data_IF_123998071876
#
_entry.id   IF_123998071876
#
_cell.length_a   1.000
_cell.length_b   1.000
_cell.length_c   1.000
_cell.angle_alpha   90.00
_cell.angle_beta   90.00
_cell.angle_gamma   90.00
#
_symmetry.space_group_name_H-M   'P 1'
#
loop_
_entity.id
_entity.type
_entity.pdbx_description
1 polymer ?
#
# COMPACT_ATOMS: atom_id res chain seq x y z
N UNK A 1 43.49 -23.55 6.07
CA UNK A 1 42.49 -23.21 6.88
C UNK A 1 41.41 -23.71 8.25
N UNK A 2 41.43 -23.18 8.82
CA UNK A 2 40.92 -23.61 9.73
C UNK A 2 38.94 -23.08 9.92
N UNK A 3 38.53 -24.28 10.25
CA UNK A 3 37.18 -24.35 10.95
C UNK A 3 36.34 -23.69 11.81
N UNK A 4 35.62 -23.02 11.18
CA UNK A 4 35.19 -21.88 12.34
C UNK A 4 33.76 -23.53 12.95
N UNK A 5 33.54 -24.40 13.54
CA UNK A 5 32.66 -24.85 14.66
C UNK A 5 32.19 -23.93 15.26
N UNK A 6 31.53 -22.86 15.15
CA UNK A 6 30.40 -22.36 15.88
C UNK A 6 29.23 -23.28 16.35
N UNK A 7 29.11 -23.61 17.58
CA UNK A 7 27.92 -24.33 17.80
C UNK A 7 27.13 -23.10 18.43
N UNK A 8 26.12 -23.22 17.65
CA UNK A 8 24.78 -22.62 18.23
C UNK A 8 24.07 -23.12 19.39
N UNK A 9 24.13 -22.46 20.38
CA UNK A 9 23.69 -23.18 21.46
C UNK A 9 22.26 -22.33 21.67
N UNK A 10 20.62 -22.65 21.40
CA UNK A 10 19.94 -21.82 21.57
C UNK A 10 19.16 -22.21 23.20
N UNK A 11 19.16 -21.05 24.20
CA UNK A 11 18.85 -21.38 24.95
C UNK A 11 17.75 -20.87 25.52
N UNK A 12 16.79 -22.31 25.70
CA UNK A 12 15.05 -22.19 25.94
C UNK A 12 14.80 -21.88 27.02
N UNK A 13 14.07 -20.58 27.14
CA UNK A 13 13.04 -20.31 28.26
C UNK A 13 12.63 -21.72 28.53
N UNK A 14 12.20 -22.49 29.64
CA UNK A 14 11.12 -22.88 30.09
C UNK A 14 9.88 -22.18 30.22
N UNK A 15 9.17 -21.63 28.80
CA UNK A 15 8.08 -21.05 28.30
C UNK A 15 7.59 -22.10 27.40
N UNK A 16 6.61 -22.63 27.40
CA UNK A 16 6.26 -23.30 26.08
C UNK A 16 5.83 -22.20 25.15
N UNK A 17 7.06 -22.31 24.11
CA UNK A 17 7.45 -21.20 23.10
C UNK A 17 5.99 -21.55 22.00
N UNK A 18 4.99 -21.73 22.25
CA UNK A 18 3.86 -21.27 21.30
C UNK A 18 4.22 -20.14 19.81
N UNK A 19 5.26 -19.67 20.04
CA UNK A 19 5.75 -18.66 18.91
C UNK A 19 6.42 -19.03 17.63
N UNK A 20 5.64 -18.28 16.89
CA UNK A 20 6.11 -18.86 15.72
C UNK A 20 7.28 -17.34 14.82
N UNK A 21 8.46 -18.15 15.45
CA UNK A 21 9.36 -16.89 15.09
C UNK A 21 10.45 -16.62 14.14
N UNK A 22 10.92 -15.89 13.19
CA UNK A 22 11.45 -15.80 12.08
C UNK A 22 10.64 -16.34 10.50
N UNK A 23 9.32 -16.34 10.61
CA UNK A 23 8.32 -17.43 9.22
C UNK A 23 8.65 -16.22 7.98
N UNK A 24 9.39 -17.42 7.53
CA UNK A 24 9.88 -16.73 5.57
C UNK A 24 8.16 -16.67 5.32
N UNK A 25 8.06 -15.71 4.04
CA UNK A 25 7.38 -15.59 3.33
C UNK A 25 7.22 -16.60 2.51
N UNK A 26 5.80 -17.25 1.87
CA UNK A 26 5.47 -17.68 0.85
C UNK A 26 4.71 -19.14 1.45
N UNK A 27 4.31 -20.12 0.76
CA UNK A 27 3.46 -21.06 0.92
C UNK A 27 5.20 -22.72 1.11
N UNK A 28 4.04 -23.58 1.35
CA UNK A 28 5.22 -24.91 2.14
C UNK A 28 4.79 -24.96 3.65
N UNK A 29 5.26 -26.28 4.18
CA UNK A 29 4.76 -26.94 5.72
C UNK A 29 6.06 -25.55 6.38
N UNK A 30 7.38 -25.31 6.27
CA UNK A 30 8.02 -24.27 7.17
C UNK A 30 7.75 -23.34 6.45
N UNK A 31 6.87 -22.44 6.19
CA UNK A 31 6.12 -20.96 5.59
C UNK A 31 4.75 -20.73 6.28
N UNK A 32 4.19 -22.16 6.73
CA UNK A 32 2.88 -22.22 7.26
C UNK A 32 3.02 -21.42 8.83
N UNK A 33 2.20 -20.75 9.11
CA UNK A 33 1.90 -20.35 10.96
C UNK A 33 1.22 -21.49 11.31
N UNK A 34 0.93 -22.44 12.00
CA UNK A 34 0.01 -23.30 12.32
C UNK A 34 -0.31 -22.62 13.84
N UNK A 35 -1.56 -22.41 13.68
CA UNK A 35 -2.22 -21.79 14.99
C UNK A 35 -2.54 -22.70 15.60
N UNK A 36 -2.71 -22.83 17.03
CA UNK A 36 -3.08 -24.15 17.75
C UNK A 36 -4.19 -23.66 18.39
N UNK A 37 -5.93 -23.56 18.35
CA UNK A 37 -7.03 -23.56 18.68
C UNK A 37 -6.99 -23.43 20.40
N UNK A 38 -7.20 -22.41 21.01
CA UNK A 38 -7.84 -22.54 22.34
C UNK A 38 -8.12 -21.37 22.76
N UNK A 39 -9.64 -21.19 23.86
CA UNK A 39 -10.27 -20.34 24.08
C UNK A 39 -9.18 -19.02 24.54
N UNK A 40 -7.67 -19.71 25.61
CA UNK A 40 -7.34 -19.08 26.35
C UNK A 40 -5.58 -19.08 26.18
N UNK A 41 -5.59 -19.17 24.78
CA UNK A 41 -4.35 -19.05 24.07
C UNK A 41 -4.12 -18.37 23.25
N UNK A 42 -2.86 -17.82 23.45
CA UNK A 42 -2.50 -16.87 22.66
C UNK A 42 -1.15 -17.10 21.65
N UNK A 43 -1.22 -17.04 20.93
CA UNK A 43 0.44 -17.24 19.45
C UNK A 43 0.53 -16.21 18.75
N UNK A 44 1.98 -16.13 18.87
CA UNK A 44 2.71 -15.13 18.06
C UNK A 44 3.47 -15.46 17.24
N UNK A 45 3.11 -14.94 16.42
CA UNK A 45 3.87 -15.08 14.47
C UNK A 45 5.04 -13.70 14.62
N UNK A 46 6.27 -13.88 13.89
CA UNK A 46 6.85 -12.97 13.43
C UNK A 46 7.54 -13.22 12.60
N UNK A 47 7.51 -12.45 11.31
CA UNK A 47 7.93 -12.40 10.18
C UNK A 47 9.35 -12.28 9.73
N UNK A 48 10.29 -12.34 9.19
CA UNK A 48 11.86 -11.79 8.58
C UNK A 48 11.44 -10.55 8.44
N UNK A 49 10.73 -9.86 8.28
CA UNK A 49 11.01 -8.43 7.98
C UNK A 49 10.24 -7.35 9.05
N UNK A 50 9.95 -8.11 10.31
CA UNK A 50 9.19 -7.55 11.17
C UNK A 50 7.82 -7.47 10.94
N UNK A 51 6.75 -8.04 10.79
CA UNK A 51 5.62 -7.97 10.78
C UNK A 51 5.56 -9.33 12.03
N UNK A 52 4.32 -8.53 12.75
CA UNK A 52 3.80 -9.26 14.07
C UNK A 52 2.48 -9.71 13.87
N UNK A 53 2.18 -11.07 14.36
CA UNK A 53 0.81 -11.26 14.41
C UNK A 53 0.70 -11.40 15.63
N UNK A 54 -0.49 -11.76 16.42
CA UNK A 54 -0.75 -11.90 17.73
C UNK A 54 -2.31 -12.54 17.59
N UNK A 55 -2.10 -13.88 17.79
CA UNK A 55 -3.31 -14.68 17.25
C UNK A 55 -4.02 -15.07 18.99
N UNK A 56 -5.39 -14.95 18.69
CA UNK A 56 -6.11 -15.51 19.92
C UNK A 56 -6.87 -16.17 18.53
N UNK A 57 -7.38 -17.70 18.93
CA UNK A 57 -8.45 -18.40 18.31
C UNK A 57 -8.51 -19.90 18.97
N UNK A 58 -10.25 -19.81 18.68
CA UNK A 58 -10.90 -21.31 19.31
C UNK A 58 -10.75 -22.03 18.35
N UNK A 59 -10.34 -22.27 16.90
CA UNK A 59 -10.30 -23.36 16.34
C UNK A 59 -8.57 -23.14 15.56
N UNK A 60 -8.04 -24.28 15.48
CA UNK A 60 -6.77 -24.45 14.79
C UNK A 60 -6.78 -24.08 13.27
N UNK A 61 -6.04 -23.65 12.70
CA UNK A 61 -5.80 -23.12 11.08
C UNK A 61 -4.14 -23.06 11.08
N UNK A 62 -4.19 -22.88 9.58
CA UNK A 62 -3.24 -22.69 8.89
C UNK A 62 -2.91 -21.56 8.20
N UNK A 63 -2.19 -20.27 9.04
CA UNK A 63 -1.74 -19.37 8.02
C UNK A 63 -0.38 -19.04 7.53
N UNK A 64 -1.04 -18.38 6.35
CA UNK A 64 0.06 -18.43 5.10
C UNK A 64 0.60 -16.76 4.35
N UNK A 65 1.56 -16.22 4.50
CA UNK A 65 1.62 -14.60 3.96
C UNK A 65 2.96 -15.05 2.93
N UNK A 66 2.50 -14.58 1.93
CA UNK A 66 2.77 -14.01 0.56
C UNK A 66 3.21 -12.69 0.47
N UNK A 67 4.62 -12.25 -0.21
CA UNK A 67 4.60 -10.20 -0.77
C UNK A 67 4.43 -10.87 -2.44
N UNK A 68 3.72 -10.69 -3.29
CA UNK A 68 3.43 -9.94 -4.51
C UNK A 68 4.03 -8.77 -4.70
N UNK A 69 4.93 -8.22 -5.27
CA UNK A 69 5.62 -7.26 -5.97
C UNK A 69 4.63 -6.66 -6.91
N UNK A 70 4.85 -5.34 -7.06
CA UNK A 70 4.04 -4.79 -7.60
C UNK A 70 2.28 -4.44 -7.46
N UNK A 71 2.26 -2.86 -6.84
CA UNK A 71 0.64 -2.53 -6.76
C UNK A 71 0.30 -1.57 -7.93
N UNK A 72 -0.76 -1.65 -8.30
CA UNK A 72 -1.47 -1.29 -8.96
C UNK A 72 -2.20 0.26 -8.91
N UNK A 73 -1.43 1.78 -9.48
CA UNK A 73 -1.35 2.78 -8.83
C UNK A 73 -3.51 3.15 -9.03
N UNK A 74 -4.20 2.36 -9.29
CA UNK A 74 -5.56 2.55 -9.68
C UNK A 74 -5.91 1.73 -8.36
N UNK A 75 -5.29 1.14 -8.00
CA UNK A 75 -5.73 0.49 -6.78
C UNK A 75 -5.72 1.37 -5.29
N UNK A 76 -4.41 2.41 -5.77
CA UNK A 76 -4.27 3.42 -4.15
C UNK A 76 -5.62 4.08 -4.44
N UNK A 77 -5.53 4.67 -2.80
CA UNK A 77 -6.57 5.71 -2.96
C UNK A 77 -6.12 7.29 -3.49
N UNK A 78 -6.64 8.32 -3.99
CA UNK A 78 -6.19 9.37 -3.90
C UNK A 78 -5.59 10.02 -3.27
N UNK A 79 -4.46 11.12 -3.30
CA UNK A 79 -3.86 11.58 -2.71
C UNK A 79 -3.34 10.98 -1.59
N UNK A 80 -3.09 9.30 -2.02
CA UNK A 80 -2.09 8.45 -1.19
C UNK A 80 -1.13 8.00 -2.31
N UNK A 81 0.02 7.68 -1.18
CA UNK A 81 0.94 6.72 -2.40
C UNK A 81 1.07 5.51 -1.35
N UNK A 82 1.82 4.34 -2.13
CA UNK A 82 2.07 3.01 -1.20
C UNK A 82 3.75 3.43 -0.66
N UNK A 83 4.03 3.33 0.70
CA UNK A 83 5.34 2.87 0.75
C UNK A 83 6.18 2.33 0.67
N UNK A 84 5.84 0.75 0.64
CA UNK A 84 6.28 -0.53 -0.55
C UNK A 84 5.65 -0.51 -1.86
N UNK A 85 6.76 -1.14 -2.19
CA UNK A 85 6.30 -1.65 -3.63
C UNK A 85 5.86 -2.89 -3.94
N UNK A 86 5.21 -3.40 -2.57
CA UNK A 86 4.76 -4.78 -2.22
C UNK A 86 3.46 -4.46 -1.39
N UNK A 87 2.52 -5.87 -1.35
CA UNK A 87 1.39 -6.37 -0.28
C UNK A 87 1.69 -7.46 0.76
N UNK A 88 1.63 -7.57 1.52
CA UNK A 88 1.43 -8.79 2.80
C UNK A 88 0.07 -9.38 1.93
N UNK A 89 -0.25 -10.02 1.77
CA UNK A 89 -0.78 -11.13 1.16
C UNK A 89 -1.33 -12.57 2.37
N UNK A 90 -2.47 -12.22 2.94
CA UNK A 90 -2.74 -13.48 4.13
C UNK A 90 -3.54 -13.74 3.78
N UNK A 91 -3.22 -15.17 3.56
CA UNK A 91 -4.57 -16.48 4.14
C UNK A 91 -4.43 -17.40 4.60
N UNK A 92 -5.40 -17.68 5.21
CA UNK A 92 -5.73 -18.43 6.08
C UNK A 92 -6.69 -20.01 5.81
N UNK A 93 -6.44 -21.21 6.38
CA UNK A 93 -7.61 -22.23 6.09
C UNK A 93 -8.60 -22.01 7.43
N UNK A 94 -8.93 -21.01 7.93
CA UNK A 94 -9.33 -20.80 9.44
C UNK A 94 -11.11 -20.99 8.56
N UNK A 95 -12.10 -21.90 8.79
CA UNK A 95 -13.51 -22.16 8.42
C UNK A 95 -14.30 -21.36 9.46
N UNK A 96 -14.06 -20.56 10.44
CA UNK A 96 -14.90 -20.19 11.85
C UNK A 96 -14.22 -19.01 11.87
N UNK A 97 -14.67 -17.78 11.41
CA UNK A 97 -13.79 -16.45 11.51
C UNK A 97 -14.58 -15.61 12.97
N UNK A 98 -16.20 -16.46 13.59
CA UNK A 98 -16.53 -15.67 14.40
C UNK A 98 -15.45 -15.30 15.90
N UNK A 99 -14.78 -16.81 15.90
CA UNK A 99 -13.92 -16.52 17.30
C UNK A 99 -12.10 -16.36 17.32
N UNK A 100 -11.95 -15.42 15.81
CA UNK A 100 -10.61 -15.02 15.42
C UNK A 100 -10.57 -13.65 16.12
N UNK A 101 -9.55 -13.21 16.71
CA UNK A 101 -9.18 -11.79 17.16
C UNK A 101 -7.32 -12.15 17.10
N UNK A 102 -7.46 -11.20 16.10
CA UNK A 102 -6.14 -10.71 15.79
C UNK A 102 -4.95 -9.35 16.14
N UNK A 103 -4.37 -9.35 16.55
CA UNK A 103 -3.39 -7.69 16.68
C UNK A 103 -2.21 -8.26 15.77
N UNK A 104 -2.07 -7.36 15.00
CA UNK A 104 -0.97 -6.85 14.09
C UNK A 104 -0.35 -5.79 13.76
N UNK A 105 1.02 -5.71 13.90
CA UNK A 105 2.08 -4.80 14.57
C UNK A 105 3.02 -4.96 12.93
N UNK A 106 2.69 -3.90 11.60
CA UNK A 106 3.06 -3.42 10.64
C UNK A 106 4.88 -2.94 11.00
N UNK A 107 5.74 -3.24 10.72
CA UNK A 107 7.07 -2.53 10.59
C UNK A 107 6.93 -1.58 9.46
N UNK A 108 7.41 -0.06 9.74
CA UNK A 108 7.41 1.23 8.36
C UNK A 108 9.12 1.46 8.43
N UNK A 109 9.41 1.22 7.24
CA UNK A 109 10.38 1.81 6.84
C UNK A 109 10.92 3.22 6.89
N UNK A 110 11.31 3.48 8.04
CA UNK A 110 11.75 5.05 8.61
C UNK A 110 12.12 6.42 7.33
N UNK A 111 13.50 5.27 6.53
CA UNK A 111 14.03 6.14 5.14
C UNK A 111 13.23 6.27 4.75
N UNK A 112 12.29 4.97 3.72
CA UNK A 112 11.37 5.59 2.62
C UNK A 112 10.23 6.40 2.88
N UNK A 113 9.88 6.79 4.22
CA UNK A 113 8.89 7.18 4.92
C UNK A 113 9.41 8.77 4.55
N UNK A 114 10.27 9.31 5.33
CA UNK A 114 11.35 10.20 5.22
C UNK A 114 11.35 10.77 3.61
N UNK A 115 11.60 9.50 2.63
CA UNK A 115 12.37 10.08 1.12
C UNK A 115 10.85 10.74 0.70
N UNK A 116 10.02 10.00 1.03
CA UNK A 116 8.46 9.98 0.15
C UNK A 116 7.68 11.24 0.86
N UNK A 117 8.21 11.57 2.40
CA UNK A 117 7.30 13.24 2.70
C UNK A 117 8.55 14.07 2.39
N UNK A 118 9.86 13.87 2.03
CA UNK A 118 10.74 14.81 1.49
C UNK A 118 10.72 15.95 0.54
N UNK A 119 10.19 14.47 -0.90
CA UNK A 119 9.64 15.07 -2.03
C UNK A 119 9.00 16.04 -2.54
N UNK A 120 7.85 16.57 -1.36
CA UNK A 120 7.07 17.60 -1.37
C UNK A 120 7.78 18.57 -0.12
N UNK A 121 8.31 19.60 -0.44
CA UNK A 121 9.03 20.52 0.30
C UNK A 121 7.18 21.58 0.84
N UNK A 122 6.57 20.97 1.70
CA UNK A 122 5.93 22.48 2.49
C UNK A 122 5.63 21.85 3.93
N UNK A 123 6.56 22.68 4.56
CA UNK A 123 6.68 22.41 5.71
C UNK A 123 5.69 22.48 7.20
N UNK A 124 4.25 22.36 6.63
CA UNK A 124 2.99 22.63 7.38
C UNK A 124 1.96 21.36 7.54
N UNK A 125 2.18 20.40 6.32
CA UNK A 125 1.03 19.03 6.75
C UNK A 125 2.13 18.40 7.48
N UNK A 126 1.63 17.63 8.70
CA UNK A 126 1.86 16.04 9.30
C UNK A 126 1.28 15.26 8.04
N UNK A 127 2.23 14.62 7.22
CA UNK A 127 1.59 13.15 6.77
C UNK A 127 1.26 12.22 7.69
N UNK A 128 0.30 11.76 6.80
CA UNK A 128 -1.19 10.46 7.65
C UNK A 128 0.12 9.28 7.14
N UNK A 129 0.81 8.35 7.98
CA UNK A 129 0.67 6.78 7.91
C UNK A 129 -0.37 6.18 8.38
N UNK A 130 -0.96 4.84 7.01
CA UNK A 130 -1.80 4.27 7.57
C UNK A 130 -1.49 2.88 7.04
N UNK A 131 -2.08 1.19 7.49
CA UNK A 131 -2.54 0.42 7.26
C UNK A 131 -3.65 0.31 6.20
N UNK A 132 -3.81 0.01 4.90
CA UNK A 132 -5.05 -0.56 4.27
C UNK A 132 -4.41 -2.18 3.65
N UNK A 133 -6.03 -2.32 3.50
CA UNK A 133 -6.39 -3.75 3.02
C UNK A 133 -7.27 -3.93 1.82
N UNK A 134 -7.19 -4.82 1.02
CA UNK A 134 -8.12 -5.37 0.08
C UNK A 134 -8.36 -6.98 0.17
N UNK A 135 -9.75 -7.65 -0.25
CA UNK A 135 -9.92 -9.02 -0.48
C UNK A 135 -8.72 -9.24 -1.14
N UNK A 136 -8.86 -10.98 -0.38
CA UNK A 136 -7.53 -11.45 -1.65
C UNK A 136 -7.74 -11.73 -2.76
N UNK A 137 -8.34 -12.63 -2.85
CA UNK A 137 -9.34 -12.59 -4.55
C UNK A 137 -9.72 -10.83 -5.13
N UNK A 138 -9.36 -9.71 -4.43
CA UNK A 138 -9.66 -8.78 -5.53
C UNK A 138 -8.47 -8.72 -6.78
N UNK A 139 -9.38 -8.12 -7.70
CA UNK A 139 -8.66 -7.53 -9.08
C UNK A 139 -7.41 -6.57 -8.70
N UNK A 140 -6.05 -6.64 -9.10
CA UNK A 140 -5.14 -6.07 -8.83
C UNK A 140 -5.61 -4.27 -9.36
N UNK A 141 -6.83 -4.05 -9.89
CA UNK A 141 -7.25 -2.27 -9.62
C UNK A 141 -8.33 -2.52 -8.41
N UNK A 142 -8.19 -3.25 -7.67
CA UNK A 142 -9.29 -3.17 -6.41
C UNK A 142 -8.72 -2.16 -5.10
N UNK A 143 -9.27 -1.46 -4.75
CA UNK A 143 -9.05 -0.62 -4.19
C UNK A 143 -8.88 -1.08 -2.74
N UNK A 144 -7.67 -0.45 -1.94
CA UNK A 144 -7.21 -0.69 -0.65
C UNK A 144 -8.00 0.54 0.29
N UNK A 145 -8.76 -0.19 1.19
CA UNK A 145 -9.62 0.67 2.94
C UNK A 145 -8.64 0.48 3.45
N UNK A 146 -8.69 1.84 4.48
CA UNK A 146 -7.99 1.85 5.40
C UNK A 146 -8.25 0.69 6.24
N UNK A 147 -7.42 -0.02 7.38
CA UNK A 147 -8.06 -1.20 8.48
C UNK A 147 -8.57 -0.08 9.73
N UNK A 148 -9.68 -0.31 10.46
CA UNK A 148 -9.89 0.00 11.39
C UNK A 148 -8.93 -0.03 12.39
N UNK A 149 -9.02 0.87 13.63
CA UNK A 149 -8.60 0.00 14.98
C UNK A 149 -6.94 0.33 15.32
N UNK A 150 -6.49 1.13 13.57
CA UNK A 150 -5.19 1.08 13.23
C UNK A 150 -4.24 2.14 14.37
N UNK A 151 -3.25 2.55 15.16
CA UNK A 151 -2.65 3.45 15.57
C UNK A 151 -0.76 3.53 14.71
N UNK A 152 -0.72 4.57 14.23
CA UNK A 152 0.60 4.86 13.79
C UNK A 152 1.44 4.79 15.03
N UNK A 153 2.58 3.85 15.72
CA UNK A 153 3.52 4.41 16.81
C UNK A 153 5.05 4.85 16.16
N UNK A 154 5.37 6.35 16.00
CA UNK A 154 5.91 7.01 15.74
C UNK A 154 7.42 6.74 16.25
N UNK A 155 7.56 6.21 17.28
CA UNK A 155 8.95 6.32 18.75
C UNK A 155 9.09 4.85 17.86
N UNK A 156 8.38 3.99 17.36
CA UNK A 156 8.76 2.42 17.50
C UNK A 156 8.43 1.90 16.43
N UNK A 157 8.00 3.16 14.53
CA UNK A 157 8.17 3.06 13.64
C UNK A 157 7.48 1.44 13.01
N UNK A 158 6.29 1.42 13.46
CA UNK A 158 4.96 0.85 13.33
C UNK A 158 3.84 1.09 13.36
N UNK A 159 3.19 0.74 12.71
CA UNK A 159 1.66 0.48 13.02
C UNK A 159 1.11 -0.77 13.50
N UNK A 160 0.16 -0.55 14.51
CA UNK A 160 -0.61 -1.60 15.45
C UNK A 160 -1.79 -1.32 15.24
N UNK A 161 -2.78 -2.53 14.82
CA UNK A 161 -4.18 -3.06 14.48
C UNK A 161 -4.03 -3.97 15.57
N UNK A 162 -5.44 -3.44 16.10
CA UNK A 162 -5.86 -4.34 17.40
C UNK A 162 -7.33 -5.04 16.86
N UNK A 163 -7.61 -6.34 17.33
CA UNK A 163 -8.97 -6.83 17.26
C UNK A 163 -9.35 -6.71 16.10
N UNK A 164 -8.85 -7.68 14.64
CA UNK A 164 -9.42 -8.07 13.61
C UNK A 164 -9.88 -9.33 13.51
N UNK A 165 -11.31 -9.69 13.31
CA UNK A 165 -11.85 -10.73 13.48
C UNK A 165 -11.52 -11.51 11.89
N UNK A 166 -10.97 -10.92 10.94
CA UNK A 166 -10.31 -11.97 9.32
C UNK A 166 -9.26 -10.91 9.44
N UNK A 167 -8.20 -12.09 9.16
CA UNK A 167 -6.92 -11.09 8.63
C UNK A 167 -7.05 -11.92 7.05
N UNK A 168 -7.52 -12.38 6.16
CA UNK A 168 -7.39 -12.74 5.04
C UNK A 168 -7.05 -11.17 3.83
N UNK A 169 -6.59 -11.20 3.13
CA UNK A 169 -6.54 -10.05 2.66
C UNK A 169 -5.17 -9.42 2.24
N UNK A 170 -5.06 -8.91 1.53
CA UNK A 170 -4.20 -7.91 0.77
C UNK A 170 -3.55 -6.87 1.46
N UNK A 171 -2.18 -6.24 2.35
CA UNK A 171 -2.22 -4.74 3.44
C UNK A 171 -1.19 -4.59 2.58
N UNK A 172 -1.19 -2.79 2.34
CA UNK A 172 -0.14 -2.10 2.18
C UNK A 172 -0.34 -0.93 2.94
N UNK A 173 0.93 -0.61 3.54
CA UNK A 173 1.17 0.97 4.18
C UNK A 173 0.97 1.86 3.27
N UNK A 174 -0.04 2.92 3.30
CA UNK A 174 -0.06 4.15 3.14
C UNK A 174 0.34 5.66 3.46
N UNK A 175 1.01 6.21 2.12
CA UNK A 175 1.58 7.49 2.83
C UNK A 175 0.43 8.36 2.42
N UNK A 176 -0.08 9.46 3.13
CA UNK A 176 -0.75 10.74 2.42
C UNK A 176 -0.14 12.35 2.98
N UNK A 177 0.00 13.21 2.42
CA UNK A 177 -0.23 14.57 3.58
C UNK A 177 -0.71 14.59 4.14
N UNK A 178 -2.05 14.93 3.96
CA UNK A 178 -3.22 15.70 4.29
C UNK A 178 -3.42 14.80 5.42
N UNK A 179 -4.56 14.92 6.23
CA UNK A 179 -5.54 14.34 7.18
C UNK A 179 -5.98 13.02 6.16
N UNK A 180 -5.86 12.01 6.45
CA UNK A 180 -6.72 10.87 5.41
C UNK A 180 -8.12 11.18 5.56
N UNK A 181 -8.73 11.71 4.49
CA UNK A 181 -9.76 11.37 4.26
C UNK A 181 -10.52 10.16 3.28
N UNK A 182 -11.27 9.60 4.13
CA UNK A 182 -11.22 8.01 3.07
C UNK A 182 -12.19 8.74 1.85
N UNK A 183 -11.65 8.36 0.02
CA UNK A 183 -11.39 8.96 -1.11
C UNK A 183 -11.81 7.31 -1.65
N UNK A 184 -13.06 7.45 -2.29
CA UNK A 184 -12.79 6.13 -3.79
C UNK A 184 -11.57 6.39 -4.43
N UNK A 185 -10.94 5.02 -4.50
CA UNK A 185 -9.88 4.95 -5.60
C UNK A 185 -10.28 5.34 -7.21
N UNK A 186 -9.26 5.73 -7.91
CA UNK A 186 -9.45 6.64 -9.56
C UNK A 186 -10.26 5.38 -10.18
N UNK A 187 -11.77 5.62 -10.29
CA UNK A 187 -12.27 5.16 -11.47
C UNK A 187 -12.50 4.98 -12.61
N UNK A 188 -11.86 3.76 -13.87
CA UNK A 188 -11.78 4.34 -14.69
C UNK A 188 -12.91 5.09 -16.02
N UNK A 189 -12.48 6.10 -15.90
CA UNK A 189 -13.18 7.36 -16.31
C UNK A 189 -12.41 8.48 -16.29
N UNK A 190 -11.73 9.11 -15.18
CA UNK A 190 -11.49 10.90 -14.84
C UNK A 190 -10.22 11.10 -15.16
N UNK A 191 -9.46 10.09 -15.85
CA UNK A 191 -7.96 10.67 -16.15
C UNK A 191 -8.02 10.73 -17.69
N UNK A 192 -9.20 10.18 -18.00
CA UNK A 192 -8.86 10.71 -20.08
C UNK A 192 -9.83 12.30 -20.27
N UNK A 193 -10.46 12.47 -19.47
CA UNK A 193 -10.87 13.69 -19.19
C UNK A 193 -10.04 14.96 -19.44
N UNK A 194 -8.76 14.73 -18.28
CA UNK A 194 -8.28 15.69 -17.89
C UNK A 194 -6.63 16.16 -18.57
N UNK A 195 -6.50 15.28 -19.32
CA UNK A 195 -6.10 15.47 -20.40
C UNK A 195 -6.65 15.86 -21.73
N UNK A 196 -7.34 15.62 -22.35
CA UNK A 196 -8.00 16.28 -22.93
C UNK A 196 -8.74 17.65 -23.14
N UNK A 197 -9.07 18.45 -22.01
CA UNK A 197 -9.34 19.77 -21.31
C UNK A 197 -8.40 20.32 -21.25
N UNK A 198 -6.84 19.91 -20.96
CA UNK A 198 -5.78 20.77 -21.67
C UNK A 198 -5.46 21.38 -22.66
N UNK A 199 -5.27 20.48 -23.50
CA UNK A 199 -5.29 20.43 -25.20
C UNK A 199 -6.36 21.20 -25.68
N UNK A 200 -7.91 21.40 -25.41
CA UNK A 200 -8.88 21.74 -26.05
C UNK A 200 -8.75 23.56 -25.04
N UNK A 201 -8.31 23.69 -24.28
CA UNK A 201 -8.09 25.31 -23.79
C UNK A 201 -7.28 25.65 -24.85
N UNK A 202 -5.65 24.95 -24.69
CA UNK A 202 -4.60 25.70 -25.35
C UNK A 202 -4.88 25.71 -27.16
N UNK A 203 -5.98 25.08 -27.46
CA UNK A 203 -6.11 25.17 -28.66
C UNK A 203 -7.68 26.09 -29.24
N UNK A 204 -8.27 27.21 -28.12
CA UNK A 204 -9.06 27.62 -28.32
C UNK A 204 -8.43 28.97 -27.84
N UNK A 205 -7.92 29.64 -27.83
CA UNK A 205 -6.58 30.69 -27.68
C UNK A 205 -6.09 31.01 -28.90
N UNK A 206 -6.06 30.12 -29.91
CA UNK A 206 -5.05 30.09 -31.36
C UNK A 206 -6.07 30.26 -32.77
N UNK A 207 -7.75 30.56 -32.38
CA UNK A 207 -8.51 30.93 -33.42
C UNK A 207 -9.71 31.56 -33.24
N UNK A 208 -9.95 31.99 -31.69
CA UNK A 208 -10.19 33.58 -31.77
C UNK A 208 -9.99 34.62 -31.79
N UNK A 209 -9.80 35.27 -32.90
CA UNK A 209 -9.32 36.82 -33.11
C UNK A 209 -9.51 37.03 -34.84
N UNK A 210 -10.87 37.00 -35.00
CA UNK A 210 -11.32 37.71 -36.19
C UNK A 210 -12.75 38.70 -35.92
N UNK A 211 -12.35 39.81 -36.19
CA UNK A 211 -13.36 40.82 -36.27
C UNK A 211 -13.40 41.69 -37.57
N UNK A 212 -14.42 41.73 -38.31
CA UNK A 212 -14.47 42.44 -39.91
C UNK A 212 -14.46 43.66 -39.67
N UNK A 213 -14.11 44.41 -40.86
CA UNK A 213 -14.63 45.84 -41.51
C UNK A 213 -13.57 46.85 -42.16
N UNK A 214 -13.70 46.90 -43.87
CA UNK A 214 -13.40 47.83 -44.33
C UNK A 214 -12.33 49.04 -44.76
N UNK A 215 -11.91 48.36 -45.78
CA UNK A 215 -12.26 49.62 -47.33
C UNK A 215 -10.76 50.19 -47.41
N UNK A 216 -9.55 49.77 -48.03
CA UNK A 216 -9.68 51.00 -49.93
C UNK A 216 -8.53 50.39 -50.43
N UNK A 217 -9.27 49.66 -51.89
CA UNK A 217 -8.65 49.84 -53.35
C UNK A 217 -7.58 50.47 -53.07
N UNK A 218 -7.02 50.19 -54.64
CA UNK A 218 -5.85 50.58 -55.72
C UNK A 218 -4.81 49.79 -55.63
N UNK A 219 -4.79 48.82 -56.63
CA UNK A 219 -3.91 49.10 -57.91
C UNK A 219 -2.17 48.99 -58.02
N UNK A 220 -2.21 48.11 -59.39
CA UNK A 220 -0.37 47.94 -60.01
C UNK A 220 0.02 47.05 -59.90
N UNK A 221 1.18 46.01 -60.15
CA UNK A 221 0.75 45.86 -61.74
C UNK A 221 2.48 44.62 -61.92
N UNK A 222 2.52 43.83 -62.27
CA UNK A 222 3.23 43.16 -63.70
C UNK A 222 4.80 42.94 -63.32
N UNK A 223 5.19 42.07 -63.66
CA UNK A 223 6.50 41.63 -64.25
C UNK A 223 7.53 41.11 -63.64
N UNK A 224 8.60 40.27 -63.94
CA UNK A 224 9.49 39.63 -64.37
C UNK A 224 10.92 39.18 -63.74
N UNK A 225 11.14 38.11 -63.70
CA UNK A 225 12.16 37.04 -64.06
C UNK A 225 13.27 37.17 -64.11
N UNK A 226 14.34 36.50 -63.60
CA UNK A 226 16.30 36.73 -63.93
C UNK A 226 16.69 37.34 -63.58
N UNK A 227 17.91 36.79 -62.86
CA UNK A 227 18.53 36.07 -63.18
C UNK A 227 19.05 34.78 -62.66
#
# INVERSE_FOLDING_TARGET
>A
MTSLDGEYMLLGRKSEDTSNIFVQYGQGSTRTVNVTGGSDFVQEAEFIDGLRLRIKSSSSFGLNIDIPFGIDARGIPEKTESLNSYTWAINTTAVDKNNLSVDMTVPVNHNMLAKKLQKHETEKEKGTVLLARRELAANSTGCFRPVENQQYIKSQRMIKVERLTSVDGQYVVLVSKKKYHERPCPQKGEEQERCSAKEKSAKKEWLGGSRPGHAKSNDKFIKRMAS
#
